data_IF_278105761888
#
_entry.id   IF_278105761888
#
_cell.length_a   1.000
_cell.length_b   1.000
_cell.length_c   1.000
_cell.angle_alpha   90.00
_cell.angle_beta   90.00
_cell.angle_gamma   90.00
#
_symmetry.space_group_name_H-M   'P 1'
#
loop_
_entity.id
_entity.type
_entity.pdbx_description
1 polymer ?
#
# COMPACT_ATOMS: atom_id res chain seq x y z
N UNK A 1 3.92 7.17 -12.02
CA UNK A 1 3.47 8.00 -10.38
C UNK A 1 2.91 7.33 -9.31
N UNK A 2 3.51 7.45 -8.10
CA UNK A 2 3.93 6.28 -7.18
C UNK A 2 3.47 6.21 -5.85
N UNK A 3 3.74 5.27 -5.13
CA UNK A 3 3.03 4.83 -3.86
C UNK A 3 2.73 6.43 -2.38
N UNK A 4 3.40 7.62 -2.57
CA UNK A 4 3.62 8.56 -2.34
C UNK A 4 2.79 9.67 -2.29
N UNK A 5 2.11 9.79 -3.78
CA UNK A 5 0.95 10.53 -3.70
C UNK A 5 -0.33 10.24 -3.17
N UNK A 6 -0.54 8.75 -3.33
CA UNK A 6 -1.58 8.06 -3.19
C UNK A 6 -1.63 7.97 -1.67
N UNK A 7 -0.62 7.32 -0.84
CA UNK A 7 -0.44 8.04 0.79
C UNK A 7 -1.22 9.24 1.53
N UNK A 8 -0.50 10.18 0.82
CA UNK A 8 -0.33 11.55 1.34
C UNK A 8 -2.14 11.74 0.65
N UNK A 9 -2.34 11.39 -0.46
CA UNK A 9 -4.10 11.34 -0.34
C UNK A 9 -5.21 10.42 0.41
N UNK A 10 -5.01 9.39 0.78
CA UNK A 10 -5.50 8.71 1.84
C UNK A 10 -5.41 9.55 3.24
N UNK A 11 -4.31 9.82 3.77
CA UNK A 11 -3.99 11.03 5.13
C UNK A 11 -4.95 12.12 4.74
N UNK A 12 -4.83 12.85 3.81
CA UNK A 12 -5.73 13.80 3.13
C UNK A 12 -7.00 13.80 3.47
N UNK A 13 -7.61 12.60 3.10
CA UNK A 13 -9.07 12.39 2.89
C UNK A 13 -9.00 12.14 4.37
N UNK A 14 -8.70 11.59 5.07
CA UNK A 14 -9.00 10.80 6.60
C UNK A 14 -9.34 12.12 7.45
N UNK A 15 -8.03 12.89 7.27
CA UNK A 15 -7.80 14.05 8.18
C UNK A 15 -9.67 15.17 7.89
N UNK A 16 -9.42 15.13 6.64
CA UNK A 16 -10.45 15.50 6.01
C UNK A 16 -12.47 15.68 6.49
N UNK A 17 -12.21 14.13 6.37
CA UNK A 17 -13.24 13.76 7.41
C UNK A 17 -13.27 13.11 9.07
N UNK A 18 -12.49 13.52 9.55
CA UNK A 18 -12.36 13.16 10.79
C UNK A 18 -12.36 11.56 11.09
N UNK A 19 -11.91 10.91 10.05
CA UNK A 19 -11.75 9.50 10.38
C UNK A 19 -11.39 8.86 11.40
N UNK A 20 -11.90 8.11 12.43
CA UNK A 20 -10.86 7.33 13.69
C UNK A 20 -9.97 6.27 12.80
N UNK A 21 -8.34 6.84 13.26
CA UNK A 21 -7.47 6.07 12.68
C UNK A 21 -7.27 5.02 13.59
N UNK A 22 -7.57 4.51 14.61
CA UNK A 22 -7.88 3.44 15.99
C UNK A 22 -8.46 2.74 16.14
N UNK A 23 -10.00 2.01 15.43
CA UNK A 23 -11.13 1.66 15.33
C UNK A 23 -10.29 0.67 16.75
N UNK A 24 -11.33 -0.09 17.68
CA UNK A 24 -11.54 -1.36 18.18
C UNK A 24 -11.14 -2.57 17.16
N UNK A 25 -10.31 -3.41 17.27
CA UNK A 25 -10.33 -4.50 16.27
C UNK A 25 -11.78 -5.40 15.94
N UNK A 26 -12.33 -5.65 17.47
CA UNK A 26 -13.90 -6.46 16.91
C UNK A 26 -14.59 -5.03 15.91
N UNK A 27 -14.51 -3.78 16.31
CA UNK A 27 -15.75 -2.94 15.72
C UNK A 27 -15.08 -2.89 14.51
N UNK A 28 -14.12 -2.89 13.81
CA UNK A 28 -13.47 -2.47 12.37
C UNK A 28 -14.34 -4.02 12.03
N UNK A 29 -13.89 -5.58 12.31
CA UNK A 29 -14.38 -6.55 11.82
C UNK A 29 -15.62 -6.40 11.29
N UNK A 30 -16.88 -6.05 11.95
CA UNK A 30 -17.88 -6.37 11.74
C UNK A 30 -18.13 -5.12 10.83
N UNK A 31 -17.74 -3.95 11.03
CA UNK A 31 -18.70 -2.47 10.74
C UNK A 31 -17.68 -1.79 9.84
N UNK A 32 -16.68 -2.16 9.54
CA UNK A 32 -15.97 -1.60 8.55
C UNK A 32 -15.79 -2.68 6.83
N UNK A 33 -16.12 -1.96 5.72
CA UNK A 33 -15.69 -3.01 4.62
C UNK A 33 -14.16 -2.82 4.26
N UNK A 34 -13.42 -1.77 5.28
CA UNK A 34 -12.06 -1.97 4.41
C UNK A 34 -10.81 -1.85 5.96
N UNK A 35 -9.94 -2.13 6.05
CA UNK A 35 -9.28 -2.11 6.92
C UNK A 35 -8.70 -0.15 7.50
N UNK A 36 -8.18 -0.03 8.76
CA UNK A 36 -7.82 1.17 8.57
C UNK A 36 -6.62 2.11 8.32
N UNK A 37 -7.12 3.32 8.16
CA UNK A 37 -6.12 4.29 7.27
C UNK A 37 -4.60 4.15 7.49
N UNK A 38 -3.89 3.81 8.62
CA UNK A 38 -2.75 3.22 8.99
C UNK A 38 -2.26 2.36 7.86
N UNK A 39 -2.72 1.18 7.95
CA UNK A 39 -2.78 0.24 7.85
C UNK A 39 -2.82 0.01 6.00
N UNK A 40 -3.74 0.87 5.32
CA UNK A 40 -4.21 1.19 3.74
C UNK A 40 -3.12 1.61 3.80
N UNK A 41 -2.29 2.72 4.18
CA UNK A 41 -0.98 3.52 3.93
C UNK A 41 0.20 2.72 3.75
N UNK A 42 0.27 1.76 4.69
CA UNK A 42 1.25 0.78 4.89
C UNK A 42 1.27 -0.03 3.72
N UNK A 43 0.14 -0.75 3.56
CA UNK A 43 0.10 -1.73 1.77
C UNK A 43 0.61 -0.62 0.86
N UNK A 44 -0.28 0.23 0.92
CA UNK A 44 0.53 1.00 -0.51
C UNK A 44 1.67 1.04 -0.58
N UNK A 45 2.21 1.66 0.33
CA UNK A 45 3.81 2.05 0.19
C UNK A 45 4.22 0.55 -0.29
N UNK A 46 4.11 -0.62 0.73
CA UNK A 46 4.78 -1.66 0.45
C UNK A 46 4.69 -2.52 -0.64
N UNK A 47 3.38 -2.34 -1.39
CA UNK A 47 3.26 -2.87 -2.57
C UNK A 47 4.25 -2.20 -3.56
N UNK A 48 4.40 -0.84 -3.73
CA UNK A 48 5.20 -0.16 -4.54
C UNK A 48 6.59 -0.53 -4.67
N UNK A 49 7.29 -0.78 -3.04
CA UNK A 49 8.83 -1.59 -2.81
C UNK A 49 8.81 -2.94 -3.55
N UNK A 50 7.92 -3.85 -3.67
CA UNK A 50 8.11 -4.60 -4.28
C UNK A 50 7.79 -5.02 -5.62
N UNK A 51 6.98 -3.39 -6.48
CA UNK A 51 7.49 -3.82 -7.46
C UNK A 51 7.99 -2.79 -7.87
N UNK A 52 9.18 -2.15 -7.75
CA UNK A 52 9.98 -1.58 -7.64
C UNK A 52 11.33 -2.79 -7.65
N UNK A 53 10.98 -3.52 -6.66
CA UNK A 53 11.91 -4.82 -6.53
C UNK A 53 12.02 -5.99 -7.44
N UNK A 54 10.67 -6.18 -7.73
CA UNK A 54 10.25 -7.06 -8.57
C UNK A 54 10.68 -6.40 -10.77
N UNK A 55 10.71 -5.06 -10.86
CA UNK A 55 11.26 -4.45 -12.15
C UNK A 55 12.63 -4.37 -12.17
N UNK A 56 13.42 -4.76 -10.85
CA UNK A 56 15.56 -5.14 -11.14
C UNK A 56 15.33 -6.61 -11.66
N UNK A 57 14.45 -7.55 -11.37
CA UNK A 57 15.00 -8.98 -12.03
C UNK A 57 14.69 -8.72 -13.26
N UNK A 58 15.84 -8.35 -14.21
CA UNK A 58 15.62 -8.98 -15.62
C UNK A 58 16.54 -10.23 -15.59
N UNK A 59 15.66 -10.60 -16.68
CA UNK A 59 16.36 -12.55 -17.08
C UNK A 59 17.34 -11.69 -17.65
N UNK A 60 18.77 -12.66 -16.92
CA UNK A 60 19.95 -12.80 -17.67
C UNK A 60 19.53 -13.46 -19.22
N UNK A 61 20.31 -12.72 -20.38
CA UNK A 61 19.94 -13.14 -21.72
C UNK A 61 21.00 -14.56 -21.72
N UNK A 62 20.58 -15.52 -21.50
CA UNK A 62 20.68 -16.96 -21.33
C UNK A 62 21.31 -16.94 -23.22
N UNK A 63 22.17 -16.60 -23.61
CA UNK A 63 22.79 -16.68 -24.59
C UNK A 63 23.44 -18.23 -24.23
N UNK A 64 22.76 -19.58 -24.78
CA UNK A 64 23.77 -20.83 -24.72
C UNK A 64 24.76 -20.48 -25.80
N UNK A 65 26.00 -20.32 -25.09
CA UNK A 65 27.06 -20.76 -26.23
C UNK A 65 27.22 -21.93 -26.98
N UNK A 66 27.17 -21.63 -28.32
CA UNK A 66 27.27 -23.37 -29.02
C UNK A 66 28.76 -23.03 -29.87
#
# INVERSE_FOLDING_TARGET
MGAAPMANALAALAADNMQNPFPHPLYETFHHDHPPIPERIRYVQEMSEETAESAEETPGDGTPSA
#
